data_IF_131558696832
#
_entry.id   IF_131558696832
#
_cell.length_a   1.000
_cell.length_b   1.000
_cell.length_c   1.000
_cell.angle_alpha   90.00
_cell.angle_beta   90.00
_cell.angle_gamma   90.00
#
_symmetry.space_group_name_H-M   'P 1'
#
loop_
_entity.id
_entity.type
_entity.pdbx_description
1 polymer ?
#
# COMPACT_ATOMS: atom_id res chain seq x y z
N UNK A 1 10.62 3.92 -22.39
CA UNK A 1 9.54 3.39 -22.85
C UNK A 1 9.18 3.18 -24.18
N UNK A 2 8.52 1.75 -24.04
CA UNK A 2 8.01 0.73 -25.42
C UNK A 2 6.51 0.97 -25.21
N UNK A 3 6.04 1.56 -26.65
CA UNK A 3 4.61 1.16 -26.75
C UNK A 3 4.51 0.24 -27.39
N UNK A 4 3.43 -0.71 -27.26
CA UNK A 4 3.35 -1.58 -28.39
C UNK A 4 2.00 -1.43 -28.63
N UNK A 5 1.75 -1.19 -30.38
CA UNK A 5 0.29 -1.19 -30.68
C UNK A 5 -0.02 -3.01 -31.23
N UNK A 6 -1.08 -3.58 -30.69
CA UNK A 6 -1.35 -5.04 -31.30
C UNK A 6 -2.66 -4.70 -32.25
N UNK A 7 -1.88 -4.69 -33.70
CA UNK A 7 -2.50 -5.02 -35.01
C UNK A 7 -3.52 -6.25 -34.53
N UNK A 8 -4.71 -6.65 -34.55
CA UNK A 8 -5.60 -7.74 -34.30
C UNK A 8 -6.37 -7.62 -35.57
N UNK A 9 -6.27 -8.38 -36.01
CA UNK A 9 -7.60 -8.67 -36.86
C UNK A 9 -9.38 -9.03 -36.05
N UNK A 10 -9.98 -8.52 -35.75
CA UNK A 10 -11.25 -9.13 -35.72
C UNK A 10 -11.99 -9.96 -34.69
N UNK A 11 -11.91 -8.99 -33.12
CA UNK A 11 -12.21 -8.98 -31.90
C UNK A 11 -12.57 -8.00 -32.11
N UNK A 12 -13.63 -7.80 -30.65
CA UNK A 12 -13.79 -6.62 -30.16
C UNK A 12 -12.67 -6.77 -29.30
N UNK A 13 -11.72 -6.48 -29.48
CA UNK A 13 -10.82 -5.90 -28.82
C UNK A 13 -11.23 -4.50 -28.32
N UNK A 14 -10.89 -3.67 -26.60
CA UNK A 14 -10.76 -2.86 -26.43
C UNK A 14 -9.65 -2.01 -26.64
N UNK A 15 -9.88 -1.08 -27.39
CA UNK A 15 -8.22 -0.52 -27.59
C UNK A 15 -7.33 -0.15 -26.13
N UNK A 16 -6.60 -0.62 -26.25
CA UNK A 16 -5.51 -0.17 -25.06
C UNK A 16 -4.19 0.17 -24.92
N UNK A 17 -3.81 1.10 -24.55
CA UNK A 17 -2.38 1.59 -24.18
C UNK A 17 -1.78 0.44 -23.30
N UNK A 18 -0.50 0.11 -23.26
CA UNK A 18 0.07 -0.10 -21.71
C UNK A 18 1.67 0.30 -22.29
N UNK A 19 2.34 0.60 -20.73
CA UNK A 19 3.41 0.51 -20.68
C UNK A 19 4.25 0.63 -19.49
N UNK A 20 5.17 0.05 -19.63
CA UNK A 20 6.31 -0.76 -18.35
C UNK A 20 7.36 0.08 -17.76
N UNK A 21 7.73 0.24 -16.76
CA UNK A 21 8.78 1.04 -16.25
C UNK A 21 10.13 -0.14 -16.77
N UNK A 22 11.22 -0.03 -17.28
CA UNK A 22 11.93 -0.25 -17.42
C UNK A 22 13.75 -0.01 -16.43
N UNK A 23 14.08 0.94 -16.14
CA UNK A 23 14.95 1.92 -15.58
C UNK A 23 14.65 3.16 -14.62
N UNK A 24 13.37 3.64 -14.79
CA UNK A 24 12.89 4.92 -14.28
C UNK A 24 11.43 4.86 -13.81
N UNK A 25 10.96 5.33 -12.87
CA UNK A 25 9.66 4.51 -12.47
C UNK A 25 8.89 5.96 -13.37
N UNK A 26 7.79 5.69 -13.42
CA UNK A 26 6.66 6.48 -13.55
C UNK A 26 6.07 7.88 -12.57
N UNK A 27 6.70 9.05 -13.50
CA UNK A 27 6.01 10.22 -12.57
C UNK A 27 4.67 10.36 -12.34
N UNK A 28 3.78 10.25 -11.73
CA UNK A 28 2.31 10.05 -10.98
C UNK A 28 1.66 10.77 -10.98
N UNK A 29 0.52 11.54 -11.71
CA UNK A 29 -0.14 12.94 -11.49
C UNK A 29 0.84 14.24 -11.37
N UNK A 30 1.39 14.21 -12.51
CA UNK A 30 2.38 14.88 -12.83
C UNK A 30 3.27 15.72 -11.48
N UNK A 31 3.52 14.53 -10.33
CA UNK A 31 4.13 15.16 -9.32
C UNK A 31 5.12 13.95 -9.35
N UNK A 32 6.72 14.72 -9.11
CA UNK A 32 7.73 13.65 -8.61
C UNK A 32 7.63 12.99 -7.59
N UNK A 33 6.88 13.17 -6.95
CA UNK A 33 6.99 12.76 -5.39
C UNK A 33 6.11 11.33 -5.78
N UNK A 34 5.08 11.58 -6.55
CA UNK A 34 4.59 9.93 -6.66
C UNK A 34 4.80 9.40 -7.56
N UNK A 35 5.99 8.50 -7.39
CA UNK A 35 6.49 7.58 -8.10
C UNK A 35 5.77 5.69 -8.67
N UNK A 36 5.74 5.86 -9.77
CA UNK A 36 5.24 4.10 -10.26
C UNK A 36 6.72 3.22 -10.75
N UNK A 37 6.56 2.21 -9.97
CA UNK A 37 7.52 1.13 -11.15
C UNK A 37 6.51 -0.50 -11.14
N UNK A 38 6.38 -0.54 -12.08
CA UNK A 38 5.49 -1.75 -13.15
C UNK A 38 4.65 -1.32 -14.26
N UNK A 39 3.55 -1.72 -13.97
CA UNK A 39 2.72 -1.56 -15.83
C UNK A 39 2.00 -0.46 -15.44
N UNK A 40 1.63 0.23 -16.62
CA UNK A 40 0.05 1.21 -16.94
C UNK A 40 -0.31 0.85 -17.69
N UNK A 41 -1.47 0.65 -17.81
CA UNK A 41 -2.94 0.46 -18.51
C UNK A 41 -3.61 1.51 -18.25
N UNK A 42 -4.17 1.65 -19.82
CA UNK A 42 -5.43 2.47 -20.09
C UNK A 42 -6.16 2.46 -21.29
N UNK A 43 -7.55 2.27 -20.89
CA UNK A 43 -8.52 1.83 -21.89
C UNK A 43 -9.47 2.69 -21.79
N UNK A 44 -10.79 1.96 -22.19
CA UNK A 44 -12.10 2.53 -21.90
C UNK A 44 -12.62 2.45 -20.70
N UNK A 45 -11.98 1.69 -19.81
CA UNK A 45 -12.59 1.29 -18.25
C UNK A 45 -11.84 2.22 -17.13
N UNK A 46 -10.98 2.93 -18.04
CA UNK A 46 -10.24 3.92 -17.12
C UNK A 46 -8.48 3.78 -17.22
N UNK A 47 -8.03 4.30 -16.33
CA UNK A 47 -6.54 3.65 -15.98
C UNK A 47 -5.83 2.54 -15.04
N UNK A 48 -5.47 1.99 -14.96
CA UNK A 48 -4.39 0.62 -14.04
C UNK A 48 -3.53 0.45 -13.98
N UNK A 49 -3.24 -0.19 -13.05
CA UNK A 49 -1.66 -0.34 -12.77
C UNK A 49 -1.19 -1.93 -11.77
N UNK A 50 -0.26 -2.23 -11.90
CA UNK A 50 0.49 -3.21 -10.91
C UNK A 50 2.06 -2.18 -10.78
N UNK A 51 2.51 -3.00 -9.37
CA UNK A 51 3.78 -2.90 -8.97
C UNK A 51 3.85 -2.22 -7.53
N UNK A 52 4.63 -1.39 -7.74
CA UNK A 52 4.62 -0.63 -6.73
C UNK A 52 4.93 1.11 -6.98
N UNK A 53 4.35 1.61 -5.78
CA UNK A 53 3.42 3.29 -5.87
C UNK A 53 4.61 3.69 -4.78
N UNK A 54 5.26 4.97 -4.78
CA UNK A 54 6.20 5.57 -3.64
C UNK A 54 5.47 6.61 -3.65
N UNK A 55 4.88 7.56 -2.35
CA UNK A 55 5.09 8.85 -2.18
C UNK A 55 5.57 9.41 -0.99
N UNK A 56 6.75 9.88 -0.59
CA UNK A 56 7.67 10.52 0.82
C UNK A 56 8.40 9.05 0.84
N UNK A 57 8.15 8.70 2.11
CA UNK A 57 8.48 7.33 3.03
C UNK A 57 7.28 6.72 2.58
N UNK A 58 5.90 6.60 2.58
CA UNK A 58 5.00 5.64 1.92
C UNK A 58 5.92 4.69 0.90
N UNK A 59 5.41 3.41 0.82
CA UNK A 59 5.54 2.78 -0.45
C UNK A 59 4.37 0.93 -0.38
N UNK A 60 3.59 1.61 -1.28
CA UNK A 60 2.50 0.30 -2.03
C UNK A 60 2.78 -0.50 -2.47
N UNK A 61 2.57 -1.44 -2.39
CA UNK A 61 3.13 -2.82 -3.68
C UNK A 61 1.54 -3.82 -4.14
N UNK A 62 1.50 -3.73 -4.89
CA UNK A 62 0.24 -4.59 -5.54
C UNK A 62 0.62 -5.10 -7.37
N UNK A 63 0.61 -6.51 -6.83
CA UNK A 63 0.86 -7.37 -8.25
C UNK A 63 0.00 -8.11 -9.21
N UNK A 64 -1.17 -8.30 -7.73
CA UNK A 64 -2.02 -9.17 -8.89
C UNK A 64 -3.58 -8.31 -9.26
N UNK A 65 -4.03 -8.05 -8.15
CA UNK A 65 -5.23 -7.06 -8.78
C UNK A 65 -4.90 -5.39 -8.70
N UNK A 66 -3.88 -5.23 -8.45
CA UNK A 66 -2.89 -3.35 -8.89
C UNK A 66 -3.42 -2.50 -8.53
N UNK A 67 -3.37 -1.64 -9.14
CA UNK A 67 -4.10 0.12 -8.64
C UNK A 67 -5.17 0.03 -9.62
N UNK A 68 -6.47 0.71 -9.41
CA UNK A 68 -6.85 1.73 -10.06
C UNK A 68 -7.16 2.95 -10.01
N UNK A 69 -6.52 4.32 -11.11
CA UNK A 69 -6.12 5.51 -10.64
C UNK A 69 -7.16 6.51 -11.31
N UNK A 70 -7.27 7.33 -10.21
CA UNK A 70 -8.02 8.45 -10.88
C UNK A 70 -7.72 10.06 -10.93
N UNK A 71 -8.22 10.78 -11.25
CA UNK A 71 -7.42 12.18 -11.17
C UNK A 71 -6.16 12.56 -10.38
N UNK A 72 -6.76 12.20 -9.00
CA UNK A 72 -5.50 12.44 -7.87
C UNK A 72 -5.91 11.60 -6.63
N UNK A 73 -6.09 10.23 -7.28
CA UNK A 73 -5.95 9.57 -6.22
C UNK A 73 -6.43 8.15 -6.66
N UNK A 74 -5.91 6.63 -6.43
CA UNK A 74 -6.14 5.68 -6.12
C UNK A 74 -6.87 4.70 -5.20
N UNK A 75 -7.32 4.10 -6.08
CA UNK A 75 -7.93 2.62 -4.99
C UNK A 75 -7.13 1.21 -5.44
N UNK A 76 -7.31 0.23 -4.43
CA UNK A 76 -6.30 -0.84 -4.69
C UNK A 76 -7.19 -1.94 -3.70
N UNK A 77 -7.65 -3.32 -4.28
CA UNK A 77 -8.41 -4.22 -3.59
C UNK A 77 -7.66 -4.96 -2.71
N UNK A 78 -6.58 -5.34 -3.11
CA UNK A 78 -5.39 -5.80 -2.66
C UNK A 78 -3.71 -5.58 -2.82
N UNK A 79 -3.75 -4.89 -1.47
CA UNK A 79 -2.13 -4.57 -1.23
C UNK A 79 -1.26 -4.23 -0.69
N UNK A 80 -0.02 -4.27 -0.15
CA UNK A 80 0.81 -4.12 0.98
C UNK A 80 1.45 -2.50 1.08
N UNK A 81 0.85 -1.88 2.31
CA UNK A 81 1.20 -1.01 2.79
C UNK A 81 2.26 -0.59 3.62
N UNK A 82 3.26 0.25 3.35
CA UNK A 82 4.46 0.20 4.23
C UNK A 82 4.69 1.84 4.77
N UNK A 83 5.10 2.13 5.73
CA UNK A 83 5.93 3.38 5.34
C UNK A 83 7.11 3.16 6.62
N UNK A 84 8.10 4.11 5.76
CA UNK A 84 9.75 4.48 6.82
C UNK A 84 9.99 4.78 7.32
N UNK A 85 11.49 4.60 8.40
CA UNK A 85 11.50 5.69 9.58
C UNK A 85 11.70 6.61 8.87
N UNK A 86 11.83 7.72 9.64
CA UNK A 86 12.34 8.88 9.19
C UNK A 86 13.21 8.96 9.46
N UNK A 87 14.16 8.26 10.59
CA UNK A 87 15.75 7.89 11.32
C UNK A 87 16.38 7.43 10.15
N UNK A 88 15.65 6.24 9.82
CA UNK A 88 16.61 5.43 8.93
C UNK A 88 16.05 4.16 7.91
N UNK A 89 16.64 4.70 6.75
CA UNK A 89 15.62 4.31 5.40
C UNK A 89 15.75 2.75 5.04
N UNK A 90 16.28 2.45 6.27
CA UNK A 90 16.08 1.02 5.64
C UNK A 90 14.99 0.19 6.92
N UNK A 91 14.46 1.00 7.70
CA UNK A 91 13.54 0.08 8.65
C UNK A 91 12.06 0.55 8.11
N UNK A 92 11.36 0.04 8.27
CA UNK A 92 9.77 -0.02 8.17
C UNK A 92 9.29 0.53 9.61
N UNK A 93 8.66 1.53 9.64
CA UNK A 93 8.32 2.17 10.70
C UNK A 93 6.62 1.28 11.13
N UNK A 94 5.90 1.42 10.32
CA UNK A 94 4.37 0.92 10.24
C UNK A 94 4.41 -0.21 8.76
N UNK A 95 3.76 -1.46 8.47
CA UNK A 95 3.24 -2.24 7.84
C UNK A 95 2.23 -2.74 7.52
N UNK A 96 1.11 -2.79 7.22
CA UNK A 96 -0.08 -3.54 7.05
C UNK A 96 -0.23 -4.35 5.60
N UNK A 97 -0.23 -5.78 5.53
CA UNK A 97 0.06 -6.62 4.47
C UNK A 97 -1.49 -7.13 3.98
N UNK A 98 -1.72 -7.56 2.72
CA UNK A 98 -2.62 -7.51 2.20
C UNK A 98 -3.65 -6.85 2.50
N UNK A 99 -4.40 -5.75 2.65
CA UNK A 99 -5.30 -5.00 2.61
C UNK A 99 -5.99 -4.43 0.91
N UNK A 100 -6.84 -3.75 1.27
CA UNK A 100 -7.63 -2.66 0.27
C UNK A 100 -7.27 -1.41 0.55
N UNK A 101 -7.09 -0.15 -0.30
CA UNK A 101 -6.45 0.80 -0.20
C UNK A 101 -7.54 1.78 -0.69
N UNK A 102 -7.71 2.90 -0.27
CA UNK A 102 -8.23 4.38 -0.79
C UNK A 102 -7.36 5.45 -0.39
N UNK A 103 -7.04 6.19 -1.10
CA UNK A 103 -5.39 7.11 -1.24
C UNK A 103 -6.13 8.35 -2.02
N UNK A 104 -6.10 9.09 -1.81
CA UNK A 104 -6.61 10.55 -1.90
C UNK A 104 -5.87 11.78 -1.38
N UNK A 105 -5.07 11.70 -2.87
CA UNK A 105 -3.56 12.91 -2.98
C UNK A 105 -4.03 14.28 -2.73
N UNK A 106 -5.30 14.90 -3.11
CA UNK A 106 -6.09 16.54 -2.99
C UNK A 106 -6.24 16.50 -1.05
N UNK A 107 -7.31 15.39 -0.37
CA UNK A 107 -7.22 15.45 0.68
C UNK A 107 -6.27 14.91 1.81
N UNK A 108 -4.61 14.25 1.27
CA UNK A 108 -3.85 14.25 1.62
C UNK A 108 -4.18 13.17 2.68
N UNK A 109 -5.08 12.31 2.77
CA UNK A 109 -5.52 10.94 3.23
C UNK A 109 -5.41 9.41 2.76
N UNK A 110 -5.03 8.29 3.37
CA UNK A 110 -5.64 7.21 3.00
C UNK A 110 -6.16 6.61 3.43
N UNK A 111 -7.08 5.47 3.38
CA UNK A 111 -7.91 4.34 4.17
C UNK A 111 -7.57 2.93 3.78
N UNK A 112 -7.37 1.92 4.62
CA UNK A 112 -6.88 0.79 4.43
C UNK A 112 -7.07 0.01 5.90
N UNK A 113 -7.82 -1.08 4.70
CA UNK A 113 -8.56 -2.08 5.41
C UNK A 113 -8.06 -3.68 5.32
N UNK A 114 -7.76 -4.22 6.34
CA UNK A 114 -8.44 -5.37 6.17
C UNK A 114 -8.47 -6.74 5.36
N UNK A 115 -8.15 -7.65 4.81
CA UNK A 115 -8.64 -7.96 3.52
C UNK A 115 -9.11 -9.47 4.39
N UNK A 116 -7.73 -10.64 5.02
CA UNK A 116 -7.46 -11.22 5.78
C UNK A 116 -7.74 -11.79 7.33
N UNK A 117 -8.35 -12.45 7.78
CA UNK A 117 -8.30 -13.11 8.98
C UNK A 117 -6.77 -12.34 9.79
N UNK A 118 -6.04 -13.07 9.14
CA UNK A 118 -4.67 -13.40 8.90
C UNK A 118 -3.82 -12.42 8.64
N UNK A 119 -4.08 -11.27 8.12
CA UNK A 119 -3.12 -9.95 7.91
C UNK A 119 -3.29 -9.31 9.17
N UNK A 120 -1.89 -8.60 9.37
CA UNK A 120 -1.57 -8.25 10.76
C UNK A 120 -0.71 -6.58 10.27
N UNK A 121 -1.39 -5.79 11.10
CA UNK A 121 -0.59 -4.39 11.21
C UNK A 121 0.58 -4.36 12.20
N UNK A 122 1.90 -4.15 11.31
CA UNK A 122 2.94 -4.31 12.02
C UNK A 122 3.89 -3.34 12.27
N UNK A 123 5.25 -3.14 13.18
CA UNK A 123 5.68 -1.74 14.06
C UNK A 123 6.88 -2.50 13.95
N UNK A 124 7.85 -2.76 12.74
CA UNK A 124 8.87 -3.77 12.79
C UNK A 124 9.59 -2.56 13.27
N UNK A 125 10.52 -1.57 13.47
CA UNK A 125 11.03 -0.70 14.20
C UNK A 125 11.01 -0.76 15.81
N UNK A 126 10.04 -0.78 16.05
CA UNK A 126 9.50 -0.99 17.40
C UNK A 126 9.38 -2.08 17.79
N UNK A 127 9.52 -3.56 17.02
CA UNK A 127 8.85 -4.81 17.53
C UNK A 127 7.50 -5.15 17.95
N UNK A 128 6.30 -4.86 17.37
CA UNK A 128 5.18 -4.85 17.61
C UNK A 128 4.29 -5.01 16.48
N UNK A 129 3.19 -6.16 16.92
CA UNK A 129 2.61 -6.32 15.88
C UNK A 129 0.85 -6.29 16.88
N UNK A 130 0.45 -5.40 15.75
CA UNK A 130 -1.69 -5.30 16.56
C UNK A 130 -2.43 -5.80 15.68
N UNK A 131 -3.19 -6.99 16.35
CA UNK A 131 -4.56 -7.44 15.23
C UNK A 131 -5.22 -6.38 15.47
N UNK A 132 -5.93 -5.27 14.95
CA UNK A 132 -6.97 -4.29 14.32
C UNK A 132 -6.72 -4.66 13.21
N UNK A 133 -7.92 -3.95 12.49
CA UNK A 133 -8.30 -3.96 10.96
C UNK A 133 -8.93 -3.03 9.96
N UNK A 134 -8.62 -1.72 10.71
CA UNK A 134 -8.85 -0.58 10.36
C UNK A 134 -7.37 0.28 10.53
N UNK A 135 -6.80 1.10 9.16
CA UNK A 135 -5.69 2.43 9.29
C UNK A 135 -6.40 3.52 8.90
N UNK A 136 -6.47 4.84 9.21
CA UNK A 136 -6.34 5.37 8.59
C UNK A 136 -4.92 6.58 8.73
N UNK A 137 -4.70 7.14 7.37
CA UNK A 137 -2.96 7.44 7.11
C UNK A 137 -3.34 8.94 7.05
N UNK A 138 -2.77 9.60 7.94
CA UNK A 138 -2.71 11.20 7.03
C UNK A 138 -1.16 11.96 7.17
N UNK A 139 -1.24 11.74 5.17
CA UNK A 139 0.43 12.34 5.06
C UNK A 139 0.36 13.81 5.45
N UNK A 140 -0.36 14.41 5.68
CA UNK A 140 -0.11 15.90 5.90
C UNK A 140 0.84 15.63 7.42
N UNK A 141 0.41 15.26 8.68
CA UNK A 141 0.87 15.09 9.95
C UNK A 141 1.72 13.72 9.70
N UNK A 142 2.09 13.24 8.94
CA UNK A 142 2.66 11.70 8.84
C UNK A 142 2.17 10.64 9.97
N UNK A 143 0.88 10.84 10.21
CA UNK A 143 0.53 10.00 11.22
C UNK A 143 -0.23 8.68 10.67
N UNK A 144 -0.40 7.37 11.45
CA UNK A 144 -1.60 6.40 10.88
C UNK A 144 -2.21 6.21 11.84
N UNK A 145 -3.34 6.15 12.27
CA UNK A 145 -4.85 6.12 13.01
C UNK A 145 -4.86 4.87 13.33
N UNK A 146 -4.67 3.67 13.66
CA UNK A 146 -5.00 2.61 13.99
C UNK A 146 -6.21 2.34 14.46
N UNK A 147 -7.31 1.53 14.43
CA UNK A 147 -9.08 0.97 14.51
C UNK A 147 -9.14 -0.17 14.39
N UNK A 148 -9.86 -0.91 15.36
CA UNK A 148 -10.29 -2.10 15.47
C UNK A 148 -12.42 -1.51 15.27
N UNK A 149 -12.64 -2.39 13.89
CA UNK A 149 -14.35 -1.76 13.91
C UNK A 149 -15.12 -3.24 14.48
N UNK A 150 -14.38 -4.51 14.54
CA UNK A 150 -15.30 -5.64 14.51
C UNK A 150 -15.19 -5.65 16.28
N UNK A 151 -16.43 -6.95 15.98
CA UNK A 151 -16.68 -7.27 17.57
C UNK A 151 -15.94 -7.83 18.52
N UNK A 152 -14.31 -8.47 18.38
CA UNK A 152 -13.87 -9.09 18.61
C UNK A 152 -13.14 -8.00 19.30
N UNK A 153 -12.03 -8.53 19.77
CA UNK A 153 -10.94 -8.07 20.69
C UNK A 153 -9.78 -7.79 20.13
N UNK A 154 -9.22 -6.34 20.33
CA UNK A 154 -7.96 -5.58 19.39
C UNK A 154 -7.23 -5.75 20.53
N UNK A 155 -5.69 -6.17 20.17
CA UNK A 155 -4.32 -6.46 21.13
C UNK A 155 -2.83 -6.38 20.50
N UNK A 156 -2.25 -5.74 21.06
CA UNK A 156 -1.18 -5.44 21.11
C UNK A 156 -0.18 -6.65 21.28
N UNK A 157 0.78 -7.52 20.71
CA UNK A 157 1.85 -8.50 20.65
C UNK A 157 3.19 -8.06 20.77
N UNK A 158 4.47 -8.26 21.38
CA UNK A 158 5.69 -7.95 21.26
C UNK A 158 6.01 -8.70 20.28
N UNK A 159 6.41 -8.66 19.12
CA UNK A 159 7.34 -9.47 18.46
C UNK A 159 9.02 -9.95 19.02
N UNK A 160 9.40 -9.36 19.88
CA UNK A 160 10.79 -9.14 20.08
C UNK A 160 11.10 -10.81 20.87
N UNK A 161 11.82 -11.30 20.95
CA UNK A 161 12.20 -12.99 21.32
C UNK A 161 12.59 -13.01 22.68
N UNK A 162 11.79 -13.34 23.69
CA UNK A 162 11.70 -13.52 24.89
C UNK A 162 12.94 -14.04 24.81
N UNK A 163 13.67 -13.27 25.78
CA UNK A 163 15.03 -13.83 26.43
C UNK A 163 14.66 -14.69 27.18
N UNK A 164 14.52 -16.12 27.28
CA UNK A 164 14.42 -16.93 28.49
C UNK A 164 15.34 -17.12 29.89
N UNK A 165 14.70 -16.11 30.62
CA UNK A 165 15.13 -15.69 32.09
C UNK A 165 14.64 -14.82 32.74
N UNK A 166 13.31 -14.16 32.19
CA UNK A 166 13.17 -13.51 33.57
C UNK A 166 11.03 -13.26 33.16
N UNK A 167 10.66 -14.22 34.09
CA UNK A 167 9.40 -14.18 33.98
C UNK A 167 8.12 -12.93 34.52
N UNK A 168 7.82 -11.83 34.03
CA UNK A 168 7.03 -10.51 34.30
C UNK A 168 6.18 -10.93 33.35
N UNK A 169 5.25 -11.61 34.23
CA UNK A 169 3.73 -11.66 33.42
C UNK A 169 3.21 -9.93 33.83
N UNK A 170 3.09 -9.25 32.75
CA UNK A 170 2.44 -8.44 32.60
C UNK A 170 0.93 -8.62 31.96
N UNK A 171 0.14 -8.53 33.15
CA UNK A 171 -1.05 -8.36 32.96
C UNK A 171 -1.80 -7.31 32.72
N UNK A 172 -2.81 -7.04 31.86
CA UNK A 172 -3.01 -5.59 31.54
C UNK A 172 -4.43 -5.76 32.41
#
# INVERSE_FOLDING_TARGET
MIFHWPHSFGCLCEDYIRAETRETPFALYGSPDVAGEGSLTYGGQGMFGTGELRYGTAKHTSEVEGYQFFRRSFVSADQDFRVKTKIDDEQWAFQMLASSAEVDFDKQEGVFDKLYPYSTLEFPANQYMAYMDHAEWDMAKATVDIKHTQDNQAYLVSTHPRQDSLDFGYRL
#
